data_IF_091064058658
#
_entry.id   IF_091064058658
#
_cell.length_a   1.000
_cell.length_b   1.000
_cell.length_c   1.000
_cell.angle_alpha   90.00
_cell.angle_beta   90.00
_cell.angle_gamma   90.00
#
_symmetry.space_group_name_H-M   'P 1'
#
loop_
_entity.id
_entity.type
_entity.pdbx_description
1 polymer ?
#
# COMPACT_ATOMS: atom_id res chain seq x y z
N UNK A 1 20.65 -58.26 0.51
CA UNK A 1 21.17 -57.18 0.27
C UNK A 1 20.88 -55.97 0.73
N UNK A 2 21.84 -54.96 1.33
CA UNK A 2 21.08 -53.73 1.90
C UNK A 2 20.63 -52.87 0.46
N UNK A 3 19.61 -52.47 0.40
CA UNK A 3 18.75 -51.94 -0.45
C UNK A 3 19.41 -50.50 -0.44
N UNK A 4 20.54 -49.65 -1.08
CA UNK A 4 20.85 -48.66 -0.73
C UNK A 4 19.78 -47.56 -1.36
N UNK A 5 19.49 -47.27 -0.16
CA UNK A 5 17.96 -45.86 0.18
C UNK A 5 18.87 -45.06 -1.00
N UNK A 6 18.06 -44.53 -1.83
CA UNK A 6 18.59 -43.50 -2.97
C UNK A 6 18.93 -41.62 -2.23
N UNK A 7 19.37 -41.28 -2.21
CA UNK A 7 19.88 -39.82 -1.59
C UNK A 7 18.61 -39.30 -2.03
N UNK A 8 18.08 -39.15 -0.83
CA UNK A 8 16.51 -38.21 -0.71
C UNK A 8 16.74 -36.60 -0.71
N UNK A 9 16.22 -35.62 -1.62
CA UNK A 9 16.40 -34.21 -1.38
C UNK A 9 15.40 -33.75 -0.85
N UNK A 10 16.41 -32.87 0.58
CA UNK A 10 16.07 -32.13 1.65
C UNK A 10 14.68 -31.10 0.95
N UNK A 11 13.55 -31.33 1.94
CA UNK A 11 12.19 -30.53 1.75
C UNK A 11 12.27 -29.24 1.93
N UNK A 12 12.73 -29.08 2.69
CA UNK A 12 13.74 -27.80 2.84
C UNK A 12 14.27 -26.81 1.60
N UNK A 13 15.35 -27.63 1.51
CA UNK A 13 16.34 -27.08 0.25
C UNK A 13 15.41 -26.68 -1.21
N UNK A 14 14.43 -28.23 -1.73
CA UNK A 14 13.21 -27.91 -2.16
C UNK A 14 12.37 -26.63 -2.07
N UNK A 15 11.90 -26.21 -1.13
CA UNK A 15 11.10 -25.18 -0.87
C UNK A 15 11.73 -24.01 -0.96
N UNK A 16 12.95 -23.79 -0.37
CA UNK A 16 13.53 -22.42 -0.89
C UNK A 16 14.16 -22.26 -2.43
N UNK A 17 14.06 -23.50 -3.08
CA UNK A 17 14.31 -23.57 -4.79
C UNK A 17 13.04 -22.52 -5.18
N UNK A 18 12.11 -23.46 -4.74
CA UNK A 18 10.54 -23.13 -5.07
C UNK A 18 10.43 -21.80 -5.21
N UNK A 19 10.49 -21.46 -3.35
CA UNK A 19 10.38 -19.45 -3.46
C UNK A 19 11.27 -18.81 -4.30
N UNK A 20 12.54 -19.40 -4.32
CA UNK A 20 13.83 -18.70 -5.77
C UNK A 20 13.19 -18.76 -6.67
N UNK A 21 12.63 -19.55 -7.17
CA UNK A 21 11.95 -19.66 -8.66
C UNK A 21 11.00 -18.68 -9.03
N UNK A 22 9.97 -18.46 -8.05
CA UNK A 22 8.84 -17.52 -8.10
C UNK A 22 8.94 -16.58 -8.51
N UNK A 23 8.47 -16.11 -9.22
CA UNK A 23 8.58 -14.37 -9.70
C UNK A 23 7.48 -13.55 -9.12
N UNK A 24 7.88 -13.11 -7.73
CA UNK A 24 7.05 -12.02 -7.42
C UNK A 24 6.57 -10.70 -8.10
N UNK A 25 6.83 -10.30 -8.98
CA UNK A 25 6.48 -9.49 -10.34
C UNK A 25 5.55 -9.80 -10.59
N UNK A 26 5.31 -11.35 -10.98
CA UNK A 26 4.12 -11.67 -11.96
C UNK A 26 3.58 -13.10 -11.54
N UNK A 27 3.44 -12.93 -10.14
CA UNK A 27 2.19 -13.93 -9.70
C UNK A 27 1.64 -14.73 -10.11
N UNK A 28 0.86 -14.06 -11.02
CA UNK A 28 0.09 -15.52 -12.20
C UNK A 28 0.03 -15.52 -13.37
N UNK A 29 1.92 -15.09 -13.63
CA UNK A 29 2.19 -15.39 -14.81
C UNK A 29 2.32 -17.44 -15.53
N UNK A 30 2.68 -17.20 -16.19
CA UNK A 30 2.65 -19.19 -16.98
C UNK A 30 3.50 -19.68 -16.69
N UNK A 31 4.92 -19.09 -16.08
CA UNK A 31 5.90 -19.71 -14.89
C UNK A 31 6.05 -19.76 -13.77
N UNK A 32 4.71 -19.08 -13.54
CA UNK A 32 4.65 -19.33 -11.49
C UNK A 32 3.56 -20.84 -11.55
N UNK A 33 2.65 -20.51 -12.64
CA UNK A 33 1.53 -21.39 -12.49
C UNK A 33 2.45 -22.60 -12.88
N UNK A 34 3.01 -23.02 -13.69
CA UNK A 34 3.57 -24.27 -14.08
C UNK A 34 4.47 -24.50 -12.58
N UNK A 35 5.05 -23.91 -11.82
CA UNK A 35 5.59 -24.18 -10.05
C UNK A 35 4.77 -24.56 -9.62
N UNK A 36 3.31 -24.11 -9.60
CA UNK A 36 1.83 -24.60 -8.74
C UNK A 36 1.45 -25.80 -9.65
N UNK A 37 2.02 -26.43 -10.20
CA UNK A 37 1.27 -28.04 -10.98
C UNK A 37 2.40 -28.80 -10.89
N UNK A 38 4.37 -28.79 -10.08
CA UNK A 38 4.48 -29.61 -10.33
C UNK A 38 4.51 -30.98 -9.41
N UNK A 39 3.76 -30.00 -7.80
CA UNK A 39 3.41 -31.17 -6.61
C UNK A 39 2.80 -30.28 -5.67
N UNK A 40 2.05 -30.91 -5.14
CA UNK A 40 1.19 -30.38 -4.19
C UNK A 40 1.86 -29.75 -3.08
N UNK A 41 3.13 -30.06 -2.52
CA UNK A 41 4.19 -29.65 -1.49
C UNK A 41 3.95 -27.98 -1.94
N UNK A 42 4.69 -27.98 -3.33
CA UNK A 42 5.16 -26.49 -3.72
C UNK A 42 4.02 -25.73 -4.09
N UNK A 43 2.79 -26.15 -4.18
CA UNK A 43 1.36 -25.48 -4.36
C UNK A 43 1.41 -24.78 -2.84
N UNK A 44 1.77 -25.99 -1.95
CA UNK A 44 1.59 -25.05 -0.58
C UNK A 44 2.78 -24.76 0.08
N UNK A 45 3.76 -24.07 -0.11
CA UNK A 45 5.22 -23.61 -0.59
C UNK A 45 4.84 -22.01 -1.00
N UNK A 46 4.45 -22.22 -1.94
CA UNK A 46 3.81 -21.17 -2.89
C UNK A 46 2.71 -20.23 -2.78
N UNK A 47 1.82 -20.60 -2.22
CA UNK A 47 0.52 -20.36 -2.24
C UNK A 47 0.53 -19.08 -1.20
N UNK A 48 1.79 -18.62 -0.10
CA UNK A 48 1.51 -17.43 0.65
C UNK A 48 1.82 -16.50 -0.26
N UNK A 49 3.12 -16.50 -1.33
CA UNK A 49 3.65 -15.79 -2.09
C UNK A 49 2.53 -14.98 -3.34
N UNK A 50 1.70 -16.04 -3.88
CA UNK A 50 0.61 -15.95 -4.85
C UNK A 50 -0.26 -14.42 -4.38
N UNK A 51 -0.55 -15.22 -3.11
CA UNK A 51 -1.63 -14.38 -2.06
C UNK A 51 -1.17 -13.26 -1.87
N UNK A 52 -0.22 -12.73 -1.48
CA UNK A 52 0.65 -11.74 -0.92
C UNK A 52 0.18 -10.82 -0.87
N UNK A 53 -0.43 -10.14 -2.22
CA UNK A 53 -1.28 -8.79 -3.28
C UNK A 53 -2.70 -9.11 -3.78
N UNK A 54 -3.23 -8.46 -3.03
CA UNK A 54 -4.60 -8.70 -3.26
C UNK A 54 -4.93 -7.44 -4.18
N UNK A 55 -5.15 -7.12 -5.22
CA UNK A 55 -5.53 -6.56 -5.95
C UNK A 55 -7.30 -6.20 -6.23
N UNK A 56 -8.43 -6.02 -5.53
CA UNK A 56 -9.78 -5.44 -5.48
C UNK A 56 -9.87 -4.16 -6.37
N UNK A 57 -9.26 -3.54 -6.81
CA UNK A 57 -9.86 -2.59 -7.79
C UNK A 57 -9.75 -2.91 -9.04
N UNK A 58 -11.08 -2.67 -9.86
CA UNK A 58 -11.30 -3.31 -10.69
C UNK A 58 -11.69 -2.01 -12.38
N UNK A 59 -11.24 -0.85 -11.46
CA UNK A 59 -11.43 0.49 -12.19
C UNK A 59 -10.16 0.51 -13.03
N UNK A 60 -10.23 1.05 -14.01
CA UNK A 60 -9.98 0.51 -15.06
C UNK A 60 -8.79 -0.85 -16.22
N UNK A 61 -10.01 -1.58 -15.57
CA UNK A 61 -10.07 -3.03 -16.91
C UNK A 61 -9.15 -4.20 -16.24
N UNK A 62 -8.48 -3.92 -15.00
CA UNK A 62 -7.63 -4.68 -14.90
C UNK A 62 -8.22 -5.90 -13.87
N UNK A 63 -7.80 -7.19 -14.06
CA UNK A 63 -8.77 -8.27 -13.21
C UNK A 63 -8.13 -8.28 -11.89
N UNK A 64 -9.06 -8.00 -10.73
CA UNK A 64 -9.55 -8.43 -9.64
C UNK A 64 -9.08 -9.31 -9.30
N UNK A 65 -8.04 -9.29 -8.52
CA UNK A 65 -6.53 -10.82 -8.12
C UNK A 65 -6.87 -10.59 -6.45
N UNK A 66 -7.28 -11.76 -5.67
CA UNK A 66 -8.10 -12.83 -6.02
C UNK A 66 -9.49 -12.78 -6.80
N UNK A 67 -9.67 -13.16 -7.33
CA UNK A 67 -11.30 -13.25 -8.14
C UNK A 67 -11.98 -14.30 -7.44
N UNK A 68 -12.87 -13.44 -6.30
CA UNK A 68 -13.76 -14.87 -5.46
C UNK A 68 -14.90 -14.44 -5.93
N UNK A 69 -15.31 -13.73 -6.62
CA UNK A 69 -16.99 -13.84 -7.66
C UNK A 69 -17.02 -14.95 -8.95
N UNK A 70 -15.94 -15.21 -9.36
CA UNK A 70 -15.81 -15.88 -10.67
C UNK A 70 -15.76 -17.24 -10.31
N UNK A 71 -17.23 -17.46 -10.48
CA UNK A 71 -17.33 -19.21 -10.28
C UNK A 71 -16.55 -19.91 -11.75
N UNK A 72 -15.39 -20.68 -11.21
CA UNK A 72 -14.89 -21.52 -12.45
C UNK A 72 -15.21 -23.12 -12.34
N UNK A 73 -16.07 -23.42 -13.32
CA UNK A 73 -16.89 -24.60 -13.01
C UNK A 73 -15.87 -26.06 -12.81
N UNK A 74 -14.48 -26.05 -13.11
CA UNK A 74 -13.77 -27.20 -12.67
C UNK A 74 -12.74 -27.02 -12.15
N UNK A 75 -12.50 -25.09 -11.32
CA UNK A 75 -11.08 -25.48 -10.66
C UNK A 75 -12.08 -24.81 -9.31
N UNK A 76 -11.34 -24.70 -8.31
CA UNK A 76 -11.77 -24.50 -6.99
C UNK A 76 -11.05 -23.01 -6.98
N UNK A 77 -12.27 -22.36 -7.06
CA UNK A 77 -11.83 -20.92 -6.51
C UNK A 77 -11.51 -20.84 -5.30
N UNK A 78 -10.40 -20.11 -4.87
CA UNK A 78 -9.96 -19.91 -3.29
C UNK A 78 -10.83 -18.88 -2.72
N UNK A 79 -11.40 -19.14 -1.64
CA UNK A 79 -12.23 -18.41 -0.45
C UNK A 79 -11.62 -17.40 -0.31
N UNK A 80 -12.25 -16.87 0.63
CA UNK A 80 -11.36 -15.49 1.21
C UNK A 80 -11.22 -16.43 2.53
N UNK A 81 -11.85 -16.68 2.98
CA UNK A 81 -11.22 -17.29 4.38
C UNK A 81 -10.11 -18.23 4.45
N UNK A 82 -9.85 -19.39 2.93
CA UNK A 82 -9.02 -19.86 2.97
C UNK A 82 -7.79 -19.32 2.56
N UNK A 83 -7.27 -18.00 1.70
CA UNK A 83 -6.01 -17.11 1.37
C UNK A 83 -6.26 -15.57 2.24
N UNK A 84 -7.31 -15.07 2.75
CA UNK A 84 -7.20 -14.21 3.32
C UNK A 84 -5.95 -13.55 4.20
N UNK A 85 -6.10 -14.66 5.17
CA UNK A 85 -4.54 -14.75 6.21
C UNK A 85 -3.30 -14.70 5.21
N UNK A 86 -2.69 -14.62 4.23
CA UNK A 86 -1.29 -14.38 3.28
C UNK A 86 -1.59 -13.25 2.73
N UNK A 87 -2.62 -12.34 2.78
CA UNK A 87 -2.73 -10.56 2.30
C UNK A 87 -1.87 -9.96 3.14
N UNK A 88 -0.91 -9.52 2.48
CA UNK A 88 0.23 -8.67 3.21
C UNK A 88 -0.10 -6.93 2.44
N UNK A 89 -0.31 -6.76 1.13
CA UNK A 89 -0.44 -5.80 0.56
C UNK A 89 -2.15 -5.89 0.17
N UNK A 90 -3.00 -4.83 0.43
CA UNK A 90 -4.75 -4.64 0.26
C UNK A 90 -4.62 -3.92 -0.50
N UNK A 91 -5.03 -3.53 -1.82
CA UNK A 91 -5.88 -2.70 -2.39
C UNK A 91 -7.07 -3.05 -2.88
N UNK A 92 -8.01 -1.99 -2.64
CA UNK A 92 -9.48 -2.23 -2.40
C UNK A 92 -10.07 -0.67 -3.06
N UNK A 93 -10.90 -0.80 -3.50
CA UNK A 93 -11.79 0.50 -3.84
C UNK A 93 -13.32 0.16 -3.10
N UNK A 94 -13.90 1.06 -1.93
CA UNK A 94 -15.19 0.70 -1.38
C UNK A 94 -16.59 0.82 -2.00
N UNK A 95 -16.36 1.05 -3.64
CA UNK A 95 -17.89 1.45 -4.10
C UNK A 95 -17.90 0.24 -5.20
N UNK A 96 -17.49 -0.45 -6.35
CA UNK A 96 -17.14 -1.44 -7.00
C UNK A 96 -17.39 -2.34 -7.00
N UNK A 97 -16.96 -3.09 -5.44
CA UNK A 97 -17.01 -4.74 -5.54
C UNK A 97 -17.62 -5.30 -4.30
N UNK A 98 -17.66 -4.41 -3.27
CA UNK A 98 -18.39 -4.55 -2.33
C UNK A 98 -19.79 -3.77 -2.70
N UNK A 99 -20.76 -4.53 -1.69
CA UNK A 99 -22.47 -4.06 -1.95
C UNK A 99 -22.74 -2.96 -1.11
N UNK A 100 -21.87 -3.48 0.46
CA UNK A 100 -21.61 -2.85 0.84
C UNK A 100 -20.62 -2.53 2.22
N UNK A 101 -20.83 -1.21 2.91
CA UNK A 101 -19.33 -1.17 4.41
C UNK A 101 -19.44 -2.68 4.96
N UNK A 102 -20.78 -3.27 5.39
CA UNK A 102 -20.49 -4.70 6.21
C UNK A 102 -19.86 -5.70 5.18
N UNK A 103 -19.86 -5.50 4.07
CA UNK A 103 -19.30 -6.68 3.02
C UNK A 103 -17.95 -6.37 3.30
N UNK A 104 -17.42 -5.04 2.96
CA UNK A 104 -15.78 -4.71 3.02
C UNK A 104 -15.56 -5.38 4.91
N UNK A 105 -15.98 -5.26 5.50
CA UNK A 105 -15.95 -5.22 6.66
C UNK A 105 -15.47 -6.91 7.39
N UNK A 106 -16.32 -7.26 6.82
CA UNK A 106 -16.22 -8.99 6.37
C UNK A 106 -15.15 -9.45 5.94
N UNK A 107 -15.30 -9.24 5.05
CA UNK A 107 -13.98 -9.33 3.85
C UNK A 107 -12.68 -9.18 4.58
N UNK A 108 -12.21 -7.55 5.30
CA UNK A 108 -11.30 -7.02 5.64
C UNK A 108 -10.74 -8.13 7.47
N UNK A 109 -12.21 -8.75 7.73
CA UNK A 109 -11.91 -9.32 9.14
C UNK A 109 -10.76 -10.83 8.90
N UNK A 110 -10.68 -11.50 7.58
CA UNK A 110 -9.95 -12.59 6.80
C UNK A 110 -8.53 -11.91 6.75
N UNK A 111 -8.18 -10.41 6.66
CA UNK A 111 -6.82 -10.24 6.24
C UNK A 111 -6.19 -9.45 6.99
N UNK A 112 -6.06 -9.99 8.52
CA UNK A 112 -5.24 -9.59 9.71
C UNK A 112 -3.45 -9.61 9.42
N UNK A 113 -2.97 -10.03 8.85
CA UNK A 113 -1.42 -9.64 8.39
C UNK A 113 -1.21 -8.52 7.02
N UNK A 114 -2.29 -7.87 7.06
CA UNK A 114 -1.70 -6.29 6.43
C UNK A 114 -0.97 -5.71 6.73
N UNK A 115 0.02 -5.75 5.67
CA UNK A 115 1.48 -4.28 6.01
C UNK A 115 1.15 -3.45 5.77
N UNK A 116 0.02 -3.47 4.60
CA UNK A 116 0.23 -1.79 3.25
C UNK A 116 -1.37 -2.15 2.92
N UNK A 117 -2.40 -0.83 3.42
CA UNK A 117 -3.48 -0.79 2.68
C UNK A 117 -3.52 0.33 1.60
N UNK A 118 -4.16 0.10 0.47
CA UNK A 118 -4.59 1.66 -0.21
C UNK A 118 -6.39 1.05 -0.11
N UNK A 119 -6.93 1.67 0.59
CA UNK A 119 -8.33 2.22 0.26
C UNK A 119 -8.63 3.36 0.07
N UNK A 120 -9.34 3.41 -1.65
CA UNK A 120 -9.65 4.61 -2.54
C UNK A 120 -10.72 4.51 -2.48
N UNK A 121 -11.38 4.77 -2.39
CA UNK A 121 -13.52 5.07 -2.22
C UNK A 121 -13.36 6.63 -2.55
N UNK A 122 -14.36 7.00 -2.97
CA UNK A 122 -15.26 8.21 -3.15
C UNK A 122 -16.62 8.41 -2.02
N UNK A 123 -16.20 7.28 -1.02
CA UNK A 123 -17.27 7.46 -0.23
C UNK A 123 -16.89 8.02 1.07
N UNK A 124 -17.87 8.37 1.99
CA UNK A 124 -17.42 8.79 3.81
C UNK A 124 -17.49 7.98 4.52
N UNK A 125 -17.04 6.70 4.36
CA UNK A 125 -17.63 5.30 5.38
C UNK A 125 -16.02 4.84 5.60
N UNK A 126 -14.78 5.55 5.20
CA UNK A 126 -13.77 5.28 5.87
C UNK A 126 -13.53 4.91 7.37
N UNK A 127 -14.27 6.00 8.49
CA UNK A 127 -14.79 5.88 9.80
C UNK A 127 -14.90 4.60 10.78
N UNK A 128 -16.02 3.96 9.28
CA UNK A 128 -16.52 2.80 9.84
C UNK A 128 -15.70 1.68 10.05
N UNK A 129 -14.64 1.65 8.69
CA UNK A 129 -13.74 0.80 8.68
C UNK A 129 -12.61 0.80 9.79
N UNK A 130 -12.52 2.07 10.60
CA UNK A 130 -11.62 2.37 11.28
C UNK A 130 -11.15 0.77 12.92
N UNK A 131 -12.58 0.46 13.37
CA UNK A 131 -12.35 -0.57 14.28
C UNK A 131 -12.47 -1.90 13.58
N UNK A 132 -12.29 -2.32 12.54
CA UNK A 132 -11.49 -3.16 11.75
C UNK A 132 -10.23 -3.10 11.40
N UNK A 133 -10.17 -2.03 11.14
CA UNK A 133 -8.63 -1.89 10.88
C UNK A 133 -7.49 -1.44 11.81
N UNK A 134 -8.32 -1.01 13.40
CA UNK A 134 -7.44 -1.21 14.62
C UNK A 134 -7.19 -2.66 14.79
N UNK A 135 -7.69 -3.95 14.17
CA UNK A 135 -6.83 -5.22 14.55
C UNK A 135 -5.68 -5.39 13.77
N UNK A 136 -5.55 -4.34 12.58
CA UNK A 136 -4.13 -4.77 11.76
C UNK A 136 -2.93 -4.55 12.59
N UNK A 137 -1.82 -5.41 13.45
CA UNK A 137 -1.23 -5.35 13.92
C UNK A 137 -0.09 -4.65 13.22
N UNK A 138 0.36 -4.89 11.79
CA UNK A 138 1.34 -5.14 10.89
C UNK A 138 1.17 -3.97 10.15
N UNK A 139 0.16 -3.44 10.25
CA UNK A 139 0.00 -2.20 9.44
C UNK A 139 1.01 -1.06 9.00
N UNK A 140 1.76 -1.05 8.29
CA UNK A 140 2.82 0.08 8.41
C UNK A 140 2.43 1.28 7.28
N UNK A 141 1.92 0.91 6.35
CA UNK A 141 1.48 2.07 5.07
C UNK A 141 -0.12 1.87 4.87
N UNK A 142 -0.65 3.19 5.47
CA UNK A 142 -2.06 3.67 5.12
C UNK A 142 -1.75 4.39 3.84
N UNK A 143 -3.06 4.02 2.39
CA UNK A 143 -3.12 5.33 1.66
C UNK A 143 -4.62 5.22 1.52
N UNK A 144 -5.11 5.91 1.83
CA UNK A 144 -6.76 6.81 2.11
C UNK A 144 -6.99 7.64 2.04
N UNK A 145 -8.53 8.44 2.05
CA UNK A 145 -9.55 9.59 2.35
C UNK A 145 -9.35 9.30 3.58
N UNK A 146 -8.92 10.54 4.61
CA UNK A 146 -9.69 10.80 5.91
C UNK A 146 -10.70 11.72 6.26
N UNK A 147 -11.16 12.32 5.53
CA UNK A 147 -12.04 13.24 5.09
C UNK A 147 -13.43 13.48 6.19
N UNK A 148 -13.51 12.11 6.48
CA UNK A 148 -15.00 11.76 7.33
C UNK A 148 -14.36 11.56 8.29
N UNK A 149 -13.12 10.98 9.04
CA UNK A 149 -12.60 10.09 10.15
C UNK A 149 -12.90 11.58 11.49
N UNK A 150 -13.76 10.90 12.31
CA UNK A 150 -13.50 11.53 13.24
C UNK A 150 -11.82 12.01 14.76
N UNK A 151 -11.26 12.95 14.44
CA UNK A 151 -9.62 13.24 14.60
C UNK A 151 -9.49 12.30 16.29
N UNK A 152 -10.77 11.97 16.99
CA UNK A 152 -10.51 11.30 18.24
C UNK A 152 -10.11 9.79 17.50
N UNK A 153 -11.34 9.29 16.89
CA UNK A 153 -11.11 7.89 16.54
C UNK A 153 -9.82 7.43 15.79
N UNK A 154 -9.41 8.52 14.90
CA UNK A 154 -7.91 7.86 14.48
C UNK A 154 -6.72 7.94 15.85
N UNK A 155 -6.84 9.50 16.50
CA UNK A 155 -5.91 8.98 17.45
C UNK A 155 -5.71 8.10 18.27
N UNK A 156 -6.88 7.05 19.03
CA UNK A 156 -7.34 5.79 19.51
C UNK A 156 -7.01 4.28 18.42
N UNK A 157 -6.86 4.88 17.21
CA UNK A 157 -6.68 3.81 16.70
C UNK A 157 -5.50 3.24 16.79
N UNK A 158 -4.92 1.86 17.31
CA UNK A 158 -3.85 1.39 17.46
C UNK A 158 -2.83 1.44 16.24
N UNK A 159 -3.32 1.28 15.05
CA UNK A 159 -2.79 1.25 13.68
C UNK A 159 -1.86 2.99 13.56
N UNK A 160 -2.05 3.76 14.27
CA UNK A 160 -1.67 4.86 14.16
C UNK A 160 -0.11 5.06 15.04
N UNK A 161 -0.15 4.05 15.63
CA UNK A 161 1.64 3.77 16.43
C UNK A 161 2.34 2.80 15.51
N UNK A 162 1.56 2.30 14.19
CA UNK A 162 2.62 1.43 13.84
C UNK A 162 2.65 2.12 12.11
N UNK A 163 2.05 2.83 12.07
CA UNK A 163 1.90 3.43 10.35
C UNK A 163 3.71 4.42 10.09
N UNK A 164 4.24 3.93 9.37
CA UNK A 164 5.42 4.49 8.55
C UNK A 164 5.39 5.12 7.49
N UNK A 165 4.52 5.00 6.99
CA UNK A 165 4.02 5.73 6.03
C UNK A 165 2.20 6.13 5.53
N UNK A 166 2.13 7.22 5.20
CA UNK A 166 0.70 7.91 4.85
C UNK A 166 0.98 8.36 3.89
N UNK A 167 -0.44 7.95 2.25
CA UNK A 167 -0.41 8.67 1.86
C UNK A 167 -1.98 9.64 1.97
N UNK A 168 -1.97 11.17 1.95
CA UNK A 168 -3.62 11.60 2.13
C UNK A 168 -3.96 11.66 0.84
N UNK A 169 -5.21 10.84 0.44
CA UNK A 169 -5.75 10.73 -1.04
C UNK A 169 -6.60 12.01 -0.91
N UNK A 170 -6.36 12.80 -1.97
CA UNK A 170 -7.65 13.80 -2.28
C UNK A 170 -8.34 14.23 -0.79
N UNK A 171 -7.08 15.09 0.34
CA UNK A 171 -7.63 15.90 1.43
C UNK A 171 -8.61 17.09 1.21
N UNK A 172 -9.81 17.01 1.65
CA UNK A 172 -10.61 18.18 1.03
C UNK A 172 -10.05 19.86 2.07
N UNK A 173 -10.75 20.69 1.62
CA UNK A 173 -10.21 22.10 2.56
C UNK A 173 -10.92 22.27 3.85
N UNK A 174 -9.59 22.57 4.76
CA UNK A 174 -9.98 22.38 6.55
C UNK A 174 -9.61 20.93 7.50
N UNK A 175 -8.60 20.22 6.24
CA UNK A 175 -8.17 18.48 7.04
C UNK A 175 -6.91 19.49 7.86
N UNK A 176 -7.72 18.53 9.11
CA UNK A 176 -6.86 18.82 10.25
C UNK A 176 -5.44 18.27 10.21
N UNK A 177 -4.66 19.04 9.26
CA UNK A 177 -3.13 18.68 9.31
C UNK A 177 -2.57 18.50 10.72
N UNK A 178 -3.18 19.04 11.98
CA UNK A 178 -2.60 18.56 13.34
C UNK A 178 -2.70 17.39 13.91
N UNK A 179 -3.37 16.56 13.37
CA UNK A 179 -3.75 15.12 13.30
C UNK A 179 -2.38 14.32 13.18
N UNK A 180 -1.84 14.72 12.09
CA UNK A 180 -0.59 14.08 11.73
C UNK A 180 0.31 13.81 13.27
N UNK A 181 0.49 15.03 14.16
CA UNK A 181 1.48 14.85 15.15
C UNK A 181 0.69 12.91 15.85
N UNK A 182 -0.47 12.70 15.74
CA UNK A 182 -0.89 11.11 16.23
C UNK A 182 -0.27 10.01 15.96
N UNK A 183 1.17 10.16 14.81
CA UNK A 183 1.53 8.87 14.06
C UNK A 183 3.17 9.30 14.10
N UNK A 184 3.52 9.24 15.62
CA UNK A 184 4.69 9.34 16.44
C UNK A 184 5.80 8.56 15.67
N UNK A 185 5.39 7.24 14.86
CA UNK A 185 6.53 6.72 13.63
C UNK A 185 6.23 6.97 12.26
N UNK A 186 5.93 8.12 11.78
CA UNK A 186 5.32 8.38 10.47
C UNK A 186 6.69 8.88 10.04
N UNK A 187 7.39 8.08 8.64
CA UNK A 187 8.69 9.03 8.46
C UNK A 187 8.25 9.38 7.11
N UNK A 188 7.24 8.94 6.33
CA UNK A 188 7.15 8.83 4.94
C UNK A 188 5.58 9.67 4.56
N UNK A 189 5.37 11.35 4.64
CA UNK A 189 4.00 11.42 4.07
C UNK A 189 3.90 11.65 2.45
N UNK A 190 2.71 11.24 1.87
CA UNK A 190 2.78 12.00 0.27
C UNK A 190 0.95 12.49 0.64
N UNK A 191 0.71 13.68 -0.30
CA UNK A 191 -0.55 14.41 -0.07
C UNK A 191 -0.73 14.39 -1.91
N UNK A 192 -1.42 12.93 -2.58
CA UNK A 192 -2.38 12.74 -3.47
C UNK A 192 -3.31 13.57 -4.08
N UNK A 193 -3.21 14.28 -5.25
CA UNK A 193 -4.40 15.14 -5.30
C UNK A 193 -4.77 15.86 -4.86
N UNK A 194 -6.20 16.54 -4.63
CA UNK A 194 -6.81 18.07 -3.79
C UNK A 194 -6.70 19.01 -5.20
N UNK A 195 -7.95 20.02 -4.87
CA UNK A 195 -8.64 21.44 -5.25
C UNK A 195 -7.33 21.98 -4.67
N UNK A 196 -6.23 21.91 -5.25
CA UNK A 196 -4.54 23.20 -5.20
C UNK A 196 -5.01 24.49 -4.83
N UNK A 197 -5.98 25.04 -5.17
CA UNK A 197 -6.55 26.39 -4.51
C UNK A 197 -6.46 26.78 -3.04
N UNK A 198 -7.01 25.13 -2.69
CA UNK A 198 -7.09 24.64 -1.56
C UNK A 198 -5.72 25.01 -0.21
N UNK A 199 -4.67 24.45 -0.89
CA UNK A 199 -3.70 24.49 0.22
C UNK A 199 -2.86 26.33 0.65
N UNK A 200 -3.06 26.41 1.20
CA UNK A 200 -2.03 27.75 1.44
C UNK A 200 -1.00 27.55 1.52
N UNK A 201 -0.06 28.30 1.17
CA UNK A 201 1.21 27.87 1.05
C UNK A 201 2.04 27.60 2.35
N UNK A 202 1.54 28.24 3.71
CA UNK A 202 1.45 28.00 5.09
C UNK A 202 1.34 26.75 5.53
N UNK A 203 0.15 25.88 5.16
CA UNK A 203 -0.12 24.72 5.43
C UNK A 203 0.54 23.79 5.02
N UNK A 204 1.05 23.81 3.71
CA UNK A 204 2.00 22.77 3.46
C UNK A 204 3.67 22.90 3.96
N UNK A 205 4.32 24.00 4.16
CA UNK A 205 5.08 24.49 5.26
C UNK A 205 4.96 24.21 6.43
N UNK A 206 3.66 24.27 6.98
CA UNK A 206 3.84 23.86 9.11
C UNK A 206 3.61 22.01 9.05
N UNK A 207 3.30 21.28 7.82
CA UNK A 207 3.35 20.17 7.90
C UNK A 207 4.86 19.76 8.69
N UNK A 208 6.08 19.77 8.07
CA UNK A 208 7.11 19.99 8.69
C UNK A 208 7.54 20.20 10.04
N UNK A 209 6.74 21.41 10.31
CA UNK A 209 6.90 21.93 11.47
C UNK A 209 6.43 20.87 12.57
N UNK A 210 5.06 20.57 12.41
CA UNK A 210 4.34 20.08 12.90
C UNK A 210 4.77 18.90 13.23
N UNK A 211 5.23 18.06 12.13
CA UNK A 211 5.82 16.82 11.69
C UNK A 211 7.39 16.85 11.48
N UNK A 212 8.35 16.89 12.57
CA UNK A 212 9.41 16.86 12.02
C UNK A 212 10.37 15.96 12.05
N UNK A 213 9.87 14.72 12.20
CA UNK A 213 10.22 13.29 12.28
C UNK A 213 10.25 13.01 10.62
N UNK A 214 8.98 13.98 10.09
CA UNK A 214 9.32 13.33 8.71
C UNK A 214 10.77 13.28 7.89
N UNK A 215 11.25 11.72 7.28
CA UNK A 215 11.94 11.95 6.06
C UNK A 215 12.47 12.12 4.78
N UNK A 216 10.42 12.17 4.67
CA UNK A 216 10.16 12.54 3.08
C UNK A 216 8.92 13.04 3.14
N UNK A 217 8.82 13.87 2.16
CA UNK A 217 7.01 14.71 2.20
C UNK A 217 6.83 14.83 0.75
N UNK A 218 6.13 14.30 0.18
CA UNK A 218 5.74 14.34 -0.95
C UNK A 218 4.34 14.79 -1.38
N UNK A 219 4.43 15.90 -2.21
CA UNK A 219 2.89 16.59 -2.58
C UNK A 219 3.00 16.67 -4.42
N UNK A 220 1.99 15.77 -5.02
CA UNK A 220 1.62 15.48 -6.04
C UNK A 220 1.13 16.67 -6.81
N UNK A 221 1.03 16.80 -7.78
CA UNK A 221 1.19 18.46 -8.77
C UNK A 221 0.44 18.00 -9.99
N UNK A 222 -1.25 17.34 -10.06
CA UNK A 222 -1.86 17.08 -11.43
C UNK A 222 -1.36 18.23 -12.85
N UNK A 223 -1.11 19.51 -12.00
CA UNK A 223 -0.85 20.31 -13.46
C UNK A 223 -0.06 21.10 -12.91
N UNK A 224 1.08 21.37 -14.16
CA UNK A 224 2.40 21.94 -13.85
C UNK A 224 2.07 23.61 -13.25
N UNK A 225 0.79 24.02 -13.46
CA UNK A 225 0.65 25.30 -12.85
C UNK A 225 -0.35 25.49 -11.86
N UNK A 226 -0.57 24.23 -11.19
CA UNK A 226 -1.69 24.33 -10.12
C UNK A 226 -0.90 24.86 -8.49
N UNK A 227 0.62 24.14 -8.55
CA UNK A 227 1.09 25.23 -7.08
C UNK A 227 1.60 26.73 -7.20
N UNK A 228 1.89 27.12 -5.96
CA UNK A 228 2.66 28.72 -6.14
C UNK A 228 3.68 28.50 -6.37
N UNK A 229 4.65 29.78 -6.70
CA UNK A 229 5.65 29.71 -7.66
C UNK A 229 6.81 29.48 -6.04
N UNK A 230 6.10 29.81 -5.26
CA UNK A 230 6.70 30.23 -3.31
C UNK A 230 6.81 28.74 -2.90
N UNK A 231 6.04 27.80 -3.15
CA UNK A 231 6.09 26.24 -3.04
C UNK A 231 7.18 25.63 -3.55
N UNK A 232 7.17 26.13 -4.95
CA UNK A 232 8.41 25.68 -5.55
C UNK A 232 10.21 26.29 -5.30
N UNK A 233 9.94 27.72 -5.02
CA UNK A 233 11.38 27.93 -3.96
C UNK A 233 11.51 27.50 -2.45
N UNK A 234 10.42 27.29 -2.13
CA UNK A 234 10.70 26.85 -0.44
C UNK A 234 11.01 25.24 -0.40
N UNK A 235 10.06 24.98 -1.43
CA UNK A 235 10.63 23.48 -1.71
C UNK A 235 12.12 22.66 -2.39
N UNK A 236 12.74 23.69 -3.01
CA UNK A 236 14.12 23.10 -3.63
C UNK A 236 14.82 23.79 -2.73
N UNK A 237 14.59 24.22 -1.24
CA UNK A 237 15.23 24.64 -0.19
C UNK A 237 15.16 23.24 1.27
N UNK A 238 14.30 22.84 0.85
CA UNK A 238 13.49 21.89 2.13
C UNK A 238 13.88 20.36 1.47
N UNK A 239 14.64 19.61 2.09
CA UNK A 239 15.39 18.52 1.27
C UNK A 239 14.28 17.46 1.63
N UNK A 240 13.37 17.34 2.35
CA UNK A 240 12.58 16.40 2.58
C UNK A 240 11.39 16.73 1.92
N UNK A 241 11.41 17.46 1.00
CA UNK A 241 10.03 18.19 0.12
C UNK A 241 10.23 17.98 -0.91
N UNK A 242 9.20 16.63 -1.84
CA UNK A 242 9.42 16.62 -3.30
C UNK A 242 8.18 16.56 -3.82
N UNK A 243 7.97 17.72 -4.79
CA UNK A 243 7.05 17.76 -5.92
C UNK A 243 6.99 16.76 -6.45
N UNK A 244 5.88 15.93 -7.03
CA UNK A 244 6.03 15.14 -8.26
C UNK A 244 4.85 14.72 -8.90
N UNK A 245 4.87 14.40 -10.15
CA UNK A 245 3.50 14.45 -11.12
C UNK A 245 2.47 13.29 -10.98
N UNK A 246 1.34 13.62 -10.74
CA UNK A 246 0.56 13.09 -10.20
C UNK A 246 0.34 11.37 -11.14
N UNK A 247 0.48 11.46 -12.14
CA UNK A 247 0.69 10.00 -12.96
C UNK A 247 1.38 9.37 -12.32
N UNK A 248 2.53 9.37 -11.47
CA UNK A 248 3.68 8.30 -11.00
C UNK A 248 3.13 8.13 -9.77
N UNK A 249 1.84 8.46 -8.85
CA UNK A 249 1.15 8.20 -7.87
C UNK A 249 -0.12 6.98 -8.76
N UNK A 250 -0.15 6.06 -8.10
CA UNK A 250 -1.33 5.27 -9.14
C UNK A 250 -1.00 3.45 -8.33
N UNK A 251 -2.30 2.98 -9.09
CA UNK A 251 -2.54 2.36 -9.28
C UNK A 251 -1.59 1.12 -9.23
N UNK A 252 -1.10 1.66 -10.96
CA UNK A 252 0.44 0.20 -11.31
C UNK A 252 1.89 0.22 -10.58
N UNK A 253 1.79 1.86 -10.11
CA UNK A 253 2.98 1.97 -8.97
C UNK A 253 2.96 1.58 -7.38
N UNK A 254 1.72 1.60 -6.96
CA UNK A 254 1.38 0.77 -5.96
C UNK A 254 1.55 -0.41 -6.29
N UNK A 255 1.30 -1.29 -6.79
CA UNK A 255 1.09 -2.94 -7.45
C UNK A 255 3.00 -3.06 -7.86
N UNK A 256 3.09 -2.19 -8.30
CA UNK A 256 5.35 -2.58 -8.63
C UNK A 256 5.24 -2.63 -7.18
N UNK A 257 5.36 -1.63 -6.15
CA UNK A 257 5.17 -1.76 -5.06
C UNK A 257 5.37 -2.71 -4.36
N UNK A 258 4.37 -3.11 -4.04
CA UNK A 258 3.71 -4.27 -3.14
C UNK A 258 4.20 -5.95 -3.79
N UNK A 259 4.43 -5.56 -5.01
CA UNK A 259 5.88 -6.87 -5.56
C UNK A 259 6.83 -6.76 -4.98
N UNK A 260 7.44 -5.93 -4.60
CA UNK A 260 8.51 -5.67 -4.40
C UNK A 260 9.57 -4.73 -5.18
N UNK A 261 8.98 -4.50 -6.43
CA UNK A 261 9.55 -3.24 -7.35
C UNK A 261 9.71 -1.89 -6.84
N UNK A 262 10.47 -0.84 -7.80
CA UNK A 262 10.89 0.53 -7.02
C UNK A 262 9.23 1.15 -8.02
N UNK A 263 9.14 1.39 -6.89
CA UNK A 263 7.57 2.41 -7.16
C UNK A 263 7.72 3.94 -6.69
N UNK A 264 6.88 4.93 -6.66
CA UNK A 264 6.77 6.07 -6.89
C UNK A 264 7.57 6.41 -5.13
N UNK A 265 7.34 5.79 -3.95
CA UNK A 265 7.92 6.02 -2.60
C UNK A 265 9.55 5.67 -3.02
N UNK A 266 10.10 4.93 -3.65
CA UNK A 266 11.47 4.77 -3.85
C UNK A 266 11.84 5.77 -4.41
N UNK A 267 11.52 6.56 -5.33
CA UNK A 267 11.54 7.91 -6.23
C UNK A 267 11.85 8.73 -5.25
N UNK A 268 10.74 9.26 -4.25
CA UNK A 268 10.68 10.30 -3.60
C UNK A 268 12.05 9.86 -2.59
N UNK A 269 12.13 8.89 -1.77
CA UNK A 269 13.19 8.42 -1.09
C UNK A 269 14.91 8.94 -1.81
N UNK A 270 15.08 8.48 -3.03
CA UNK A 270 16.03 8.39 -4.14
C UNK A 270 16.66 10.03 -4.23
N UNK A 271 15.46 10.85 -4.53
CA UNK A 271 15.56 12.27 -4.75
C UNK A 271 15.72 12.97 -3.31
N UNK A 272 15.27 12.62 -2.02
CA UNK A 272 15.72 13.36 -0.75
C UNK A 272 16.54 12.74 -0.66
N UNK A 273 17.45 11.69 -0.41
CA UNK A 273 19.01 10.95 -0.37
C UNK A 273 20.17 12.17 -1.29
N UNK A 274 19.22 12.32 -2.38
CA UNK A 274 20.44 13.01 -3.61
C UNK A 274 20.60 14.62 -2.79
N UNK A 275 19.74 14.98 -2.53
CA UNK A 275 19.39 16.37 -1.61
C UNK A 275 19.79 16.42 -0.41
N UNK A 276 19.74 15.72 0.39
CA UNK A 276 21.14 15.49 1.69
C UNK A 276 22.13 15.60 0.98
N UNK A 277 22.76 14.55 0.42
CA UNK A 277 24.32 14.61 -0.13
C UNK A 277 24.26 16.03 -0.55
N UNK A 278 23.78 16.97 -1.35
CA UNK A 278 24.11 17.98 -1.82
C UNK A 278 24.40 18.72 -0.85
N UNK A 279 23.59 19.29 0.13
CA UNK A 279 23.14 19.76 0.90
C UNK A 279 24.88 19.48 2.23
N UNK A 280 25.38 18.72 1.89
CA UNK A 280 26.61 18.39 2.46
C UNK A 280 27.60 18.85 1.96
N UNK A 281 28.05 19.60 0.52
CA UNK A 281 29.15 20.03 0.33
C UNK A 281 29.33 21.39 0.07
N UNK A 282 28.09 22.24 0.87
CA UNK A 282 28.35 23.80 1.10
C UNK A 282 28.43 23.87 2.51
#
# INVERSE_FOLDING_TARGET
MPDSEAPVFPPELERAIFEMAFDRSKPVSMPNRNLLLIAKRAYEWLRPLVYAVFNQCDRYGGASFPDFQRKRPYLTTPTIEDVGRFAKHLLFKNTLRFDSTEETIAFLRHCQNVESLAAWGDREDFKDLIPTLSNFKNLRFLSASLNDVPKDSLVQAPFCTTLTRLELVLPLPGFPFELLTSFPNLKQLSIFGGDITMRDDDTIKNILVLCPQLEVYGLTAIKKWTLSKNIYQWGSKEPRFVIFDGHMCGRESWLIGAHGGRNFWSMLEDIVLARKRESRWF
#
